data_IF_585518414050
#
_entry.id   IF_585518414050
#
_cell.length_a   1.000
_cell.length_b   1.000
_cell.length_c   1.000
_cell.angle_alpha   90.00
_cell.angle_beta   90.00
_cell.angle_gamma   90.00
#
_symmetry.space_group_name_H-M   'P 1'
#
loop_
_entity.id
_entity.type
_entity.pdbx_description
1 polymer ?
#
# COMPACT_ATOMS: atom_id res chain seq x y z
N UNK A 1 -19.31 -19.50 1.45
CA UNK A 1 -19.80 -18.85 -0.17
C UNK A 1 -19.78 -18.04 -0.37
N UNK A 2 -19.35 -17.50 -2.07
CA UNK A 2 -19.77 -16.39 -2.32
C UNK A 2 -20.99 -15.69 -2.70
N UNK A 3 -20.92 -14.61 -2.53
CA UNK A 3 -22.58 -13.72 -2.89
C UNK A 3 -21.88 -12.82 -4.10
N UNK A 4 -22.95 -12.59 -5.47
CA UNK A 4 -22.74 -11.58 -6.14
C UNK A 4 -23.21 -10.57 -5.60
N UNK A 5 -22.67 -9.62 -5.75
CA UNK A 5 -22.55 -8.16 -5.15
C UNK A 5 -22.20 -6.74 -6.27
N UNK A 6 -23.63 -6.13 -6.35
CA UNK A 6 -23.17 -4.48 -6.89
C UNK A 6 -21.94 -3.82 -6.00
N UNK A 7 -21.01 -3.44 -6.42
CA UNK A 7 -20.20 -2.96 -5.99
C UNK A 7 -20.08 -0.92 -5.91
N UNK A 8 -20.06 -0.45 -5.30
CA UNK A 8 -19.80 1.54 -5.48
C UNK A 8 -18.73 1.30 -4.50
N UNK A 9 -17.40 1.74 -5.41
CA UNK A 9 -16.69 3.16 -4.42
C UNK A 9 -16.92 4.26 -4.99
N UNK A 10 -16.59 4.36 -3.32
CA UNK A 10 -16.85 5.82 -3.73
C UNK A 10 -15.89 7.39 -3.00
N UNK A 11 -14.98 8.17 -3.40
CA UNK A 11 -14.48 9.22 -2.84
C UNK A 11 -15.31 9.62 -1.72
N UNK A 12 -13.91 10.56 -0.84
CA UNK A 12 -14.50 11.25 -0.06
C UNK A 12 -15.36 12.20 -0.28
N UNK A 13 -16.19 12.41 0.83
CA UNK A 13 -17.02 13.70 0.74
C UNK A 13 -16.72 14.84 -0.11
N UNK A 14 -16.89 15.62 -1.14
CA UNK A 14 -16.60 16.87 -1.73
C UNK A 14 -17.12 18.01 -0.42
N UNK A 15 -17.91 17.92 0.07
CA UNK A 15 -18.36 19.45 0.96
C UNK A 15 -17.25 19.37 1.79
N UNK A 16 -16.81 17.67 2.18
CA UNK A 16 -15.82 17.71 3.34
C UNK A 16 -14.09 18.62 2.43
N UNK A 17 -14.11 17.49 1.60
CA UNK A 17 -12.81 18.01 0.76
C UNK A 17 -12.51 19.32 0.86
N UNK A 18 -13.52 20.39 -0.59
CA UNK A 18 -13.78 21.54 -0.21
C UNK A 18 -13.28 22.29 1.03
N UNK A 19 -13.91 22.04 1.84
CA UNK A 19 -13.49 22.05 3.37
C UNK A 19 -12.14 22.36 3.92
N UNK A 20 -11.56 21.15 3.40
CA UNK A 20 -10.18 21.05 3.93
C UNK A 20 -9.39 21.80 3.01
N UNK A 21 -9.78 21.39 1.55
CA UNK A 21 -9.08 22.87 1.11
C UNK A 21 -8.51 24.14 1.24
N UNK A 22 -10.06 24.69 2.14
CA UNK A 22 -10.12 26.37 2.07
C UNK A 22 -9.11 26.20 3.75
N UNK A 23 -9.72 25.20 4.47
CA UNK A 23 -8.27 25.32 5.18
C UNK A 23 -7.06 25.15 5.37
N UNK A 24 -6.30 24.13 4.64
CA UNK A 24 -5.38 24.14 3.77
C UNK A 24 -4.89 25.15 3.26
N UNK A 25 -5.20 26.28 2.19
CA UNK A 25 -5.06 27.25 1.89
C UNK A 25 -5.37 28.27 3.20
N UNK A 26 -5.61 28.28 4.25
CA UNK A 26 -5.43 28.98 5.46
C UNK A 26 -4.33 28.56 6.09
N UNK A 27 -3.78 27.68 5.89
CA UNK A 27 -2.55 27.52 6.98
C UNK A 27 -1.36 28.14 6.59
N UNK A 28 -0.45 28.32 7.77
CA UNK A 28 0.79 29.25 7.92
C UNK A 28 1.92 28.36 6.88
N UNK A 29 2.28 29.01 5.57
CA UNK A 29 3.78 28.24 5.41
C UNK A 29 4.70 27.21 6.27
N UNK A 30 4.65 27.61 7.67
CA UNK A 30 5.59 27.40 8.77
C UNK A 30 4.80 26.13 9.29
N UNK A 31 3.46 25.91 9.02
CA UNK A 31 2.60 24.76 9.81
C UNK A 31 3.27 23.10 8.94
N UNK A 32 3.75 22.88 9.81
CA UNK A 32 4.36 21.52 9.21
C UNK A 32 3.42 20.39 9.72
N UNK A 33 1.79 20.42 10.46
CA UNK A 33 1.31 19.45 10.72
C UNK A 33 1.06 18.36 9.66
N UNK A 34 0.74 17.30 10.19
CA UNK A 34 0.02 16.33 9.19
C UNK A 34 -1.05 17.12 8.63
N UNK A 35 -1.67 16.80 7.62
CA UNK A 35 -2.90 16.72 6.57
C UNK A 35 -3.51 15.55 6.76
N UNK A 36 -5.07 15.23 7.44
CA UNK A 36 -5.35 14.35 7.62
C UNK A 36 -6.17 14.01 6.26
N UNK A 37 -5.79 12.68 6.11
CA UNK A 37 -6.69 11.85 4.39
C UNK A 37 -7.76 11.49 4.58
N UNK A 38 -8.59 12.31 4.00
CA UNK A 38 -10.41 12.22 3.82
C UNK A 38 -10.63 11.29 3.39
N UNK A 39 -11.18 10.03 3.20
CA UNK A 39 -11.56 8.37 3.13
C UNK A 39 -12.99 8.66 2.60
N UNK A 40 -12.92 7.98 1.69
CA UNK A 40 -14.31 7.36 0.65
C UNK A 40 -14.53 6.56 1.61
N UNK A 41 -15.78 5.24 0.73
CA UNK A 41 -16.14 4.28 1.44
C UNK A 41 -16.29 3.13 0.19
N UNK A 42 -16.44 1.94 0.16
CA UNK A 42 -17.05 0.69 -0.57
C UNK A 42 -17.75 0.19 -0.05
N UNK A 43 -19.61 0.34 -1.05
CA UNK A 43 -20.41 -0.21 -0.55
C UNK A 43 -21.08 -1.57 -1.33
N UNK A 44 -21.49 -2.68 -0.76
CA UNK A 44 -22.05 -3.76 -1.16
C UNK A 44 -23.31 -3.62 -1.23
N UNK A 45 -23.90 -3.93 -2.56
CA UNK A 45 -25.70 -4.19 -2.55
C UNK A 45 -26.01 -5.95 -3.34
N UNK A 46 -26.86 -5.61 -3.17
CA UNK A 46 -27.20 -6.90 -3.61
C UNK A 46 -27.72 -6.79 -5.49
N UNK A 47 -28.55 -5.23 -5.68
CA UNK A 47 -28.78 -5.33 -6.96
C UNK A 47 -28.33 -3.97 -7.20
N UNK A 48 -27.60 -3.46 -8.65
CA UNK A 48 -27.76 -2.08 -9.21
C UNK A 48 -29.45 -1.72 -9.27
N UNK A 49 -28.90 -0.40 -9.06
CA UNK A 49 -29.88 0.84 -8.85
C UNK A 49 -29.34 1.88 -9.66
N UNK A 50 -30.62 2.21 -10.52
CA UNK A 50 -30.03 4.24 -10.90
C UNK A 50 -29.63 5.00 -10.10
N UNK A 51 -28.69 5.78 -10.16
CA UNK A 51 -28.43 7.25 -9.54
C UNK A 51 -29.03 7.33 -8.28
N UNK A 52 -30.12 7.87 -8.08
CA UNK A 52 -30.77 8.54 -7.07
C UNK A 52 -31.16 7.67 -5.59
N UNK A 53 -31.69 6.21 -6.65
CA UNK A 53 -32.64 4.81 -6.05
C UNK A 53 -31.01 3.99 -5.49
N UNK A 54 -29.74 3.98 -5.99
CA UNK A 54 -28.43 3.79 -4.88
C UNK A 54 -28.53 4.38 -4.19
N UNK A 55 -28.28 5.61 -3.98
CA UNK A 55 -28.02 6.05 -2.80
C UNK A 55 -28.52 5.97 -1.58
N UNK A 56 -30.00 5.32 -2.12
CA UNK A 56 -30.99 5.41 -0.70
C UNK A 56 -31.25 3.72 -0.33
N UNK A 57 -30.42 2.83 -1.19
CA UNK A 57 -30.79 1.54 -0.84
C UNK A 57 -29.58 1.33 0.31
N UNK A 58 -30.08 0.16 1.31
CA UNK A 58 -29.34 -0.15 2.47
C UNK A 58 -28.44 -0.82 1.62
N UNK A 59 -27.17 -0.98 1.97
CA UNK A 59 -25.95 -1.30 1.55
C UNK A 59 -25.74 -2.66 2.12
N UNK A 60 -25.22 -3.90 1.74
CA UNK A 60 -25.27 -5.29 2.71
C UNK A 60 -24.39 -5.27 3.61
N UNK A 61 -23.04 -4.58 2.96
CA UNK A 61 -22.00 -4.26 3.92
C UNK A 61 -21.36 -2.86 3.56
N UNK A 62 -20.89 -2.14 4.49
CA UNK A 62 -20.08 -1.09 3.55
C UNK A 62 -18.46 -1.12 4.73
N UNK A 63 -17.30 -1.17 3.85
CA UNK A 63 -15.63 -0.65 4.28
C UNK A 63 -15.65 0.45 4.37
N UNK A 64 -15.48 1.30 5.89
CA UNK A 64 -14.53 2.28 5.77
C UNK A 64 -13.58 1.99 6.45
N UNK A 65 -12.60 3.18 6.56
CA UNK A 65 -11.05 2.97 6.89
C UNK A 65 -10.53 2.42 6.56
N UNK A 66 -10.38 1.95 5.41
CA UNK A 66 -9.54 0.79 4.87
C UNK A 66 -7.84 1.14 5.12
N UNK A 67 -7.23 0.56 5.34
CA UNK A 67 -6.07 0.76 5.15
C UNK A 67 -4.94 -0.38 4.84
N UNK A 68 -5.24 -1.53 4.26
CA UNK A 68 -4.81 -1.93 3.19
C UNK A 68 -5.85 -2.37 1.90
N UNK A 69 -5.36 -2.99 0.66
CA UNK A 69 -5.78 -3.22 -0.51
C UNK A 69 -4.89 -3.79 -1.47
N UNK A 70 -5.17 -4.93 -1.57
CA UNK A 70 -4.07 -5.91 -2.72
C UNK A 70 -4.70 -7.09 -3.35
N UNK A 71 -3.95 -7.42 -4.32
CA UNK A 71 -4.21 -8.43 -5.49
C UNK A 71 -3.42 -9.51 -4.65
N UNK A 72 -4.37 -10.96 -5.05
CA UNK A 72 -4.05 -12.12 -4.13
C UNK A 72 -3.32 -12.54 -5.07
N UNK A 73 -2.09 -13.05 -5.37
CA UNK A 73 -1.26 -13.97 -5.93
C UNK A 73 -1.89 -15.48 -6.16
N UNK A 74 -2.22 -15.96 -7.26
CA UNK A 74 -2.52 -17.06 -7.70
C UNK A 74 -1.34 -18.17 -7.33
N UNK A 75 -1.74 -19.02 -6.80
CA UNK A 75 -0.87 -20.66 -7.15
C UNK A 75 -0.46 -21.25 -8.12
N UNK A 76 -1.09 -20.84 -8.81
CA UNK A 76 -0.53 -21.20 -10.47
C UNK A 76 -0.15 -20.15 -11.68
N UNK A 77 0.92 -20.36 -12.07
CA UNK A 77 1.19 -19.13 -12.82
C UNK A 77 0.32 -18.94 -14.41
N UNK A 78 -0.58 -19.74 -14.70
CA UNK A 78 -1.18 -19.86 -15.80
C UNK A 78 -2.81 -18.96 -15.34
N UNK A 79 -2.79 -18.69 -14.19
CA UNK A 79 -3.77 -18.06 -13.84
C UNK A 79 -3.31 -16.26 -13.43
N UNK A 80 -2.38 -16.35 -13.10
CA UNK A 80 -2.21 -15.08 -13.02
C UNK A 80 -2.87 -13.76 -14.06
N UNK A 81 -3.28 -13.85 -15.48
CA UNK A 81 -3.73 -12.85 -15.85
C UNK A 81 -5.06 -12.85 -15.83
N UNK A 82 -5.44 -13.70 -15.39
CA UNK A 82 -6.78 -14.21 -15.59
C UNK A 82 -7.63 -14.14 -14.03
N UNK A 83 -6.61 -13.89 -12.78
CA UNK A 83 -6.89 -13.68 -11.45
C UNK A 83 -7.29 -11.98 -11.71
N UNK A 84 -8.62 -11.89 -10.97
CA UNK A 84 -9.03 -10.69 -10.10
C UNK A 84 -9.45 -10.90 -8.72
N UNK A 85 -8.63 -11.57 -8.13
CA UNK A 85 -8.89 -11.58 -6.64
C UNK A 85 -8.02 -10.80 -5.34
N UNK A 86 -8.95 -9.92 -5.28
CA UNK A 86 -8.68 -9.06 -4.29
C UNK A 86 -8.84 -8.68 -2.65
N UNK A 87 -7.59 -8.44 -1.53
CA UNK A 87 -8.15 -8.41 -0.66
C UNK A 87 -8.45 -7.15 -0.05
N UNK A 88 -9.29 -6.64 0.48
CA UNK A 88 -9.41 -5.27 1.46
C UNK A 88 -9.56 -5.57 3.03
N UNK A 89 -8.70 -4.95 3.21
CA UNK A 89 -8.73 -4.87 5.37
C UNK A 89 -9.36 -3.46 5.65
N UNK A 90 -9.72 -3.13 6.64
CA UNK A 90 -10.61 -1.66 6.61
C UNK A 90 -11.35 -2.50 8.13
N UNK A 91 -12.25 -0.91 8.29
CA UNK A 91 -13.84 -0.86 9.29
C UNK A 91 -14.16 -1.90 8.31
N UNK A 92 -15.30 -3.35 8.60
CA UNK A 92 -15.94 -3.26 8.10
C UNK A 92 -17.27 -3.36 9.20
N UNK A 93 -18.43 -3.07 8.51
CA UNK A 93 -19.74 -2.53 8.57
C UNK A 93 -20.85 -3.57 7.93
N UNK A 94 -21.39 -4.30 8.93
CA UNK A 94 -22.39 -5.44 8.20
C UNK A 94 -23.81 -4.66 8.54
N UNK A 95 -24.86 -4.34 7.79
CA UNK A 95 -26.08 -3.54 8.04
C UNK A 95 -27.24 -4.52 7.99
N UNK A 96 -26.69 -5.74 9.21
CA UNK A 96 -27.70 -6.57 9.62
C UNK A 96 -28.65 -5.87 10.60
N UNK A 97 -29.97 -6.81 11.10
CA UNK A 97 -30.45 -6.30 12.19
C UNK A 97 -30.02 -7.30 13.15
N UNK A 98 -29.42 -6.43 14.38
CA UNK A 98 -28.60 -5.67 14.31
C UNK A 98 -27.20 -5.44 13.85
N UNK A 99 -26.93 -3.70 13.30
CA UNK A 99 -25.60 -3.85 12.69
C UNK A 99 -24.54 -4.09 12.96
N UNK A 100 -23.72 -4.24 13.07
CA UNK A 100 -22.47 -5.26 13.29
C UNK A 100 -20.72 -4.37 12.92
N UNK A 101 -20.47 -3.56 13.34
CA UNK A 101 -19.28 -3.25 13.18
C UNK A 101 -18.14 -3.21 13.44
N UNK A 102 -16.95 -4.38 12.85
CA UNK A 102 -15.87 -4.52 13.19
C UNK A 102 -14.48 -4.54 12.29
N UNK A 103 -13.36 -4.20 12.68
CA UNK A 103 -12.00 -4.30 11.91
C UNK A 103 -12.02 -5.96 11.44
N UNK A 104 -11.44 -5.38 9.79
CA UNK A 104 -11.91 -7.42 9.25
C UNK A 104 -10.94 -7.07 7.89
N UNK A 105 -11.13 -8.46 6.72
CA UNK A 105 -10.93 -7.94 5.62
C UNK A 105 -12.66 -8.69 5.00
N UNK A 106 -12.23 -8.20 3.62
CA UNK A 106 -13.24 -8.78 2.74
C UNK A 106 -12.29 -9.29 1.48
N UNK A 107 -12.51 -10.07 0.75
CA UNK A 107 -11.93 -10.81 -0.63
C UNK A 107 -13.21 -10.44 -1.68
N UNK A 108 -12.67 -9.72 -2.60
CA UNK A 108 -13.53 -9.48 -3.45
C UNK A 108 -12.63 -10.01 -4.96
N UNK A 109 -14.19 -10.90 -5.51
CA UNK A 109 -12.85 -10.76 -7.16
C UNK A 109 -14.10 -10.66 -7.99
N UNK A 110 -13.48 -9.28 -8.17
CA UNK A 110 -14.84 -8.14 -9.81
C UNK A 110 -15.21 -9.23 -11.06
N UNK A 111 -15.87 -9.40 -11.59
CA UNK A 111 -16.56 -9.81 -12.50
C UNK A 111 -15.67 -9.36 -14.04
N UNK A 112 -15.14 -10.08 -14.67
CA UNK A 112 -14.33 -9.88 -15.92
C UNK A 112 -15.50 -9.86 -17.03
N UNK A 113 -14.89 -8.73 -17.82
CA UNK A 113 -16.03 -8.26 -18.83
C UNK A 113 -15.28 -8.75 -20.67
N UNK A 114 -16.27 -8.98 -20.94
CA UNK A 114 -15.79 -9.47 -22.76
C UNK A 114 -14.50 -8.37 -22.98
N UNK A 115 -13.68 -9.14 -23.93
CA UNK A 115 -12.23 -8.09 -24.20
C UNK A 115 -11.87 -7.31 -23.25
N UNK A 116 -11.63 -7.28 -22.10
CA UNK A 116 -11.03 -6.87 -20.84
C UNK A 116 -10.25 -8.15 -20.06
N UNK A 117 -8.75 -8.02 -19.62
CA UNK A 117 -8.28 -8.61 -19.36
C UNK A 117 -8.33 -8.97 -17.87
N UNK A 118 -8.04 -9.91 -16.70
CA UNK A 118 -8.62 -10.28 -15.59
C UNK A 118 -7.50 -9.51 -14.74
N UNK A 119 -6.57 -9.14 -15.08
CA UNK A 119 -4.95 -8.08 -14.29
C UNK A 119 -5.62 -7.05 -14.81
N UNK A 120 -6.08 -5.87 -16.23
CA UNK A 120 -6.67 -4.82 -15.93
C UNK A 120 -8.14 -5.04 -15.10
N UNK A 121 -8.58 -5.72 -15.19
CA UNK A 121 -9.97 -5.62 -14.25
C UNK A 121 -9.77 -5.41 -12.90
N UNK A 122 -8.74 -6.08 -12.43
CA UNK A 122 -7.94 -5.66 -10.96
C UNK A 122 -7.43 -4.42 -10.88
N UNK A 123 -6.59 -4.05 -12.04
CA UNK A 123 -6.39 -2.50 -12.07
C UNK A 123 -7.10 -1.54 -11.74
N UNK A 124 -8.69 -1.81 -12.55
CA UNK A 124 -10.15 -0.56 -12.24
C UNK A 124 -10.12 -0.79 -11.51
N UNK A 125 -10.43 -1.85 -10.67
CA UNK A 125 -10.61 -2.19 -8.77
C UNK A 125 -9.55 -1.41 -7.84
N UNK A 126 -8.41 -2.03 -8.35
CA UNK A 126 -7.63 -1.28 -7.28
C UNK A 126 -7.00 0.11 -7.17
N UNK A 127 -6.73 1.04 -8.00
CA UNK A 127 -6.98 2.26 -8.36
C UNK A 127 -7.87 3.10 -7.75
N UNK A 128 -9.21 3.24 -8.01
CA UNK A 128 -10.11 3.53 -7.20
C UNK A 128 -9.99 3.55 -5.84
N UNK A 129 -9.72 1.81 -5.02
CA UNK A 129 -9.86 1.48 -3.48
C UNK A 129 -8.76 2.60 -3.07
N UNK A 130 -7.41 2.55 -3.93
CA UNK A 130 -6.79 3.58 -3.50
C UNK A 130 -6.61 5.01 -2.98
N UNK A 131 -7.05 5.54 -4.26
CA UNK A 131 -7.48 7.07 -4.53
C UNK A 131 -8.63 6.68 -3.05
N UNK A 132 -9.71 6.19 -2.83
CA UNK A 132 -11.04 6.57 -2.17
C UNK A 132 -10.09 7.00 -0.60
N UNK A 133 -8.82 5.83 -0.23
CA UNK A 133 -8.36 5.45 0.89
C UNK A 133 -7.25 6.57 1.25
N UNK A 134 -6.90 6.63 0.05
CA UNK A 134 -5.70 7.56 0.56
C UNK A 134 -4.14 6.90 0.73
N UNK A 135 -4.71 5.25 0.18
CA UNK A 135 -3.52 4.01 0.55
C UNK A 135 -2.10 4.23 -0.30
N UNK A 136 -1.28 3.99 -0.18
CA UNK A 136 0.16 4.04 -1.13
C UNK A 136 0.65 5.01 -1.98
N UNK A 137 0.40 5.96 -1.35
CA UNK A 137 0.37 7.62 -1.82
C UNK A 137 -0.35 8.24 -2.84
N UNK A 138 -1.39 7.17 -3.27
CA UNK A 138 -2.47 7.95 -3.94
C UNK A 138 -3.46 8.58 -2.77
N UNK A 139 -4.20 9.93 -3.72
CA UNK A 139 -4.71 9.88 -5.01
C UNK A 139 -3.45 10.66 -6.00
N UNK A 140 -2.46 11.31 -5.07
CA UNK A 140 -1.25 11.94 -5.83
C UNK A 140 -0.23 10.73 -6.83
N UNK A 141 0.44 10.14 -6.62
CA UNK A 141 1.29 9.18 -7.01
C UNK A 141 1.32 7.91 -6.25
N UNK A 142 1.57 7.12 -6.95
CA UNK A 142 2.01 5.55 -5.90
C UNK A 142 3.72 6.03 -5.53
N UNK A 143 3.71 5.83 -4.71
CA UNK A 143 5.03 5.90 -3.64
C UNK A 143 5.80 4.54 -4.24
N UNK A 144 6.40 4.48 -4.61
CA UNK A 144 7.28 3.32 -5.15
C UNK A 144 8.86 3.56 -4.07
N UNK A 145 9.00 3.69 -2.74
CA UNK A 145 10.42 4.00 -2.28
C UNK A 145 10.49 2.73 -1.14
N UNK A 146 11.74 1.94 -0.53
CA UNK A 146 11.78 1.04 0.30
C UNK A 146 11.50 1.61 1.55
N UNK A 147 11.66 3.07 1.91
CA UNK A 147 12.12 3.35 2.73
C UNK A 147 10.82 4.54 3.41
N UNK A 148 9.60 4.87 2.31
CA UNK A 148 8.63 5.55 3.21
C UNK A 148 7.73 4.06 3.73
N UNK A 149 6.83 4.33 4.65
CA UNK A 149 5.87 3.54 5.48
C UNK A 149 4.79 3.39 4.71
N UNK A 150 4.46 4.47 3.73
CA UNK A 150 3.48 4.78 2.97
C UNK A 150 3.68 4.09 1.63
N UNK A 151 4.65 3.55 1.15
CA UNK A 151 5.05 2.77 -0.11
C UNK A 151 4.64 1.38 -0.04
N UNK A 152 4.08 0.81 -1.34
CA UNK A 152 3.88 -0.45 -1.40
C UNK A 152 5.11 -1.18 -1.58
N UNK A 153 6.20 -0.43 -1.82
CA UNK A 153 7.68 -1.09 -1.83
C UNK A 153 8.44 -1.21 -0.47
N UNK A 154 7.20 -0.24 0.74
CA UNK A 154 7.86 -0.07 2.22
C UNK A 154 9.06 -1.77 2.50
N UNK A 155 9.83 -1.73 3.07
CA UNK A 155 10.82 -2.88 3.54
C UNK A 155 10.68 -3.97 2.86
N UNK A 156 10.67 -3.51 1.37
CA UNK A 156 11.07 -4.57 0.45
C UNK A 156 12.41 -5.26 0.86
N UNK A 157 13.50 -6.41 0.28
CA UNK A 157 14.29 -6.83 0.85
C UNK A 157 15.07 -6.49 -0.23
N UNK A 158 16.58 -5.82 -0.06
CA UNK A 158 17.12 -5.82 -0.95
C UNK A 158 18.08 -7.31 -1.09
N UNK A 159 18.46 -8.19 -0.47
CA UNK A 159 19.47 -9.38 -0.65
C UNK A 159 18.31 -10.40 0.19
N UNK A 160 18.66 -11.32 -0.08
CA UNK A 160 18.06 -13.19 0.38
C UNK A 160 18.19 -13.01 1.96
N UNK A 161 18.67 -11.88 2.87
CA UNK A 161 18.41 -12.24 4.33
C UNK A 161 17.05 -11.42 4.40
N UNK A 162 16.00 -12.75 5.20
CA UNK A 162 14.91 -12.09 5.59
C UNK A 162 14.51 -11.27 6.58
N UNK A 163 13.59 -10.47 6.70
CA UNK A 163 12.92 -9.63 7.51
C UNK A 163 14.32 -8.88 8.10
N UNK A 164 13.43 -7.67 8.42
CA UNK A 164 13.89 -6.35 9.67
C UNK A 164 13.93 -6.71 11.14
N UNK A 165 12.97 -7.11 11.34
CA UNK A 165 12.03 -7.44 12.41
C UNK A 165 12.77 -8.70 13.07
N UNK A 166 13.25 -8.53 14.27
CA UNK A 166 13.87 -9.77 15.38
C UNK A 166 12.27 -9.89 16.25
N UNK A 167 12.44 -11.40 16.54
CA UNK A 167 11.72 -11.58 17.64
C UNK A 167 11.25 -10.73 19.03
N UNK A 168 12.70 -10.28 19.22
CA UNK A 168 12.42 -9.13 20.37
C UNK A 168 11.97 -7.89 20.61
N UNK A 169 12.26 -7.43 18.55
CA UNK A 169 11.68 -5.95 18.47
C UNK A 169 9.83 -6.09 18.96
N UNK A 170 9.37 -7.47 18.05
CA UNK A 170 8.11 -7.55 18.13
C UNK A 170 7.66 -7.85 19.72
N UNK A 171 8.17 -8.56 20.59
CA UNK A 171 8.33 -8.61 22.34
C UNK A 171 7.95 -7.52 22.53
N UNK A 172 8.96 -6.13 22.38
CA UNK A 172 8.65 -5.33 23.02
C UNK A 172 7.43 -4.31 22.66
N UNK A 173 7.16 -4.20 21.24
CA UNK A 173 5.74 -3.44 21.36
C UNK A 173 4.73 -4.41 22.28
N UNK A 174 4.89 -5.77 22.49
CA UNK A 174 3.73 -6.40 23.05
C UNK A 174 4.01 -5.94 24.55
N UNK A 175 4.75 -5.59 24.99
CA UNK A 175 4.99 -4.54 26.35
C UNK A 175 4.88 -3.23 26.48
N UNK A 176 4.34 -2.80 25.14
CA UNK A 176 4.06 -1.27 25.38
C UNK A 176 2.53 -1.31 25.75
N UNK A 177 2.48 0.15 26.61
CA UNK A 177 1.65 0.80 27.29
C UNK A 177 0.14 1.13 26.15
N UNK A 178 -0.53 -0.12 26.66
CA UNK A 178 -1.98 -0.44 25.71
C UNK A 178 -2.01 -1.34 24.61
N UNK A 179 -1.01 -2.03 24.12
CA UNK A 179 -0.71 -2.76 23.07
C UNK A 179 -2.36 -4.18 22.91
N UNK A 180 -2.26 -4.46 24.54
CA UNK A 180 -3.91 -5.27 24.55
C UNK A 180 -5.41 -4.71 23.98
N UNK A 181 -4.83 -2.80 23.64
CA UNK A 181 -6.46 -2.29 23.49
C UNK A 181 -5.92 -1.94 21.79
N UNK A 182 -5.32 -2.48 21.37
CA UNK A 182 -4.32 -1.54 20.00
C UNK A 182 -5.54 -2.94 18.83
N UNK A 183 -5.77 -2.03 17.96
CA UNK A 183 -6.32 -2.54 16.96
C UNK A 183 -5.56 -2.89 15.99
N UNK A 184 -6.47 -3.60 14.84
CA UNK A 184 -5.12 -4.82 13.83
C UNK A 184 -4.37 -3.56 12.96
N UNK A 185 -5.34 -2.32 12.53
CA UNK A 185 -4.53 -0.86 11.99
C UNK A 185 -3.58 -0.96 12.81
N UNK A 186 -3.45 -0.48 14.43
CA UNK A 186 -2.75 0.13 15.04
C UNK A 186 -1.74 -0.94 15.42
N UNK A 187 -1.88 -2.34 15.44
CA UNK A 187 -0.72 -3.43 15.28
C UNK A 187 -0.16 -3.20 14.00
N UNK A 188 -0.47 -2.54 13.02
CA UNK A 188 -0.07 -2.69 11.47
C UNK A 188 0.70 -1.49 11.35
N UNK A 189 0.42 -0.30 11.76
CA UNK A 189 1.48 0.68 11.96
C UNK A 189 2.51 0.47 12.95
N UNK A 190 2.41 0.39 13.85
CA UNK A 190 3.14 0.29 15.20
C UNK A 190 4.42 -0.84 14.42
N UNK A 191 4.29 -2.14 13.59
CA UNK A 191 5.06 -2.45 13.13
C UNK A 191 5.67 -2.21 12.36
N UNK A 192 5.03 -1.29 11.56
CA UNK A 192 5.52 -0.40 10.19
C UNK A 192 6.84 0.48 10.86
N UNK A 193 6.11 1.32 12.09
CA UNK A 193 7.23 1.95 12.29
C UNK A 193 8.55 1.55 13.11
N UNK A 194 8.52 0.44 13.59
CA UNK A 194 9.65 -0.55 14.16
C UNK A 194 10.15 -1.21 13.23
N UNK A 195 10.30 -1.73 11.70
CA UNK A 195 10.31 -1.87 10.73
C UNK A 195 11.57 -0.58 10.44
N UNK A 196 10.58 0.55 10.32
CA UNK A 196 11.28 2.04 9.67
C UNK A 196 12.59 2.24 10.11
N UNK A 197 12.33 2.14 11.59
CA UNK A 197 13.22 2.57 12.73
C UNK A 197 14.58 1.34 12.63
N UNK A 198 14.57 0.28 12.22
CA UNK A 198 15.18 -0.92 11.99
C UNK A 198 15.99 -0.95 10.91
N UNK A 199 15.38 -0.53 9.79
CA UNK A 199 16.24 -0.14 8.25
C UNK A 199 16.88 1.31 8.60
N UNK A 200 16.42 2.08 9.03
CA UNK A 200 17.43 3.41 9.26
C UNK A 200 18.56 3.17 9.99
N UNK A 201 18.40 2.19 10.93
CA UNK A 201 19.40 1.93 11.70
C UNK A 201 20.56 0.98 10.97
N UNK A 202 20.14 0.19 10.34
CA UNK A 202 20.98 -0.38 9.50
C UNK A 202 22.03 -0.11 8.25
N UNK A 203 20.77 1.09 7.69
CA UNK A 203 21.80 1.57 6.55
C UNK A 203 22.43 2.34 7.51
N UNK A 204 22.50 3.16 8.67
CA UNK A 204 23.55 4.01 9.31
C UNK A 204 24.78 3.39 9.65
N UNK A 205 24.70 2.24 10.02
CA UNK A 205 25.70 0.63 10.48
C UNK A 205 26.91 0.77 8.89
N UNK A 206 25.85 0.61 8.06
CA UNK A 206 26.66 0.22 6.45
C UNK A 206 27.47 1.50 5.85
N UNK A 207 27.04 2.61 6.49
CA UNK A 207 27.93 3.79 5.97
C UNK A 207 28.92 4.11 6.96
N UNK A 208 28.90 3.49 8.07
CA UNK A 208 29.98 4.37 9.01
C UNK A 208 31.49 2.98 8.66
N UNK A 209 31.19 2.32 7.69
CA UNK A 209 32.53 1.36 7.68
C UNK A 209 33.06 1.84 6.16
N UNK A 210 32.24 2.99 5.42
CA UNK A 210 33.12 3.76 4.30
C UNK A 210 33.54 4.57 4.16
N UNK A 211 33.94 5.49 5.67
CA UNK A 211 34.71 6.57 6.11
C UNK A 211 36.20 6.39 6.29
N UNK A 212 36.27 5.68 6.75
CA UNK A 212 37.75 5.11 6.78
C UNK A 212 38.80 4.91 5.70
N UNK A 213 39.20 5.02 4.54
CA UNK A 213 40.29 5.08 3.93
C UNK A 213 40.03 6.17 2.89
N UNK A 214 40.53 7.45 2.54
CA UNK A 214 41.18 8.30 2.05
C UNK A 214 41.73 9.47 2.51
N UNK A 215 43.37 8.64 3.26
CA UNK A 215 44.12 9.83 3.57
C UNK A 215 45.66 9.61 2.20
N UNK A 216 44.95 9.72 1.16
CA UNK A 216 45.91 9.90 0.55
C UNK A 216 45.60 10.85 -0.80
N UNK A 217 46.68 12.18 -0.25
CA UNK A 217 46.86 13.18 -1.16
C UNK A 217 47.44 12.99 -2.50
N UNK A 218 46.49 13.44 -3.63
CA UNK A 218 46.79 13.68 -4.97
C UNK A 218 45.74 14.06 -5.54
N UNK A 219 46.36 15.49 -6.09
CA UNK A 219 46.03 16.46 -7.01
C UNK A 219 44.77 16.22 -8.31
N UNK A 220 43.87 17.47 -8.05
CA UNK A 220 43.41 18.07 -9.15
C UNK A 220 43.32 17.12 -10.57
N UNK A 221 42.06 16.99 -11.31
CA UNK A 221 41.76 17.09 -12.84
C UNK A 221 40.09 17.33 -12.21
N UNK A 222 40.04 17.68 -13.34
CA UNK A 222 38.14 17.98 -14.66
C UNK A 222 37.70 16.86 -14.63
N UNK A 223 36.35 17.46 -14.61
CA UNK A 223 35.57 16.63 -15.23
C UNK A 223 34.00 15.53 -14.85
N UNK A 224 32.72 16.46 -15.64
CA UNK A 224 31.58 15.92 -16.17
C UNK A 224 31.35 14.65 -15.35
N UNK A 225 29.69 14.77 -14.59
CA UNK A 225 28.77 14.16 -15.23
C UNK A 225 28.54 12.43 -15.31
N UNK A 226 27.52 11.98 -13.75
CA UNK A 226 27.10 10.47 -14.47
C UNK A 226 26.09 10.44 -13.30
N UNK A 227 24.68 10.36 -13.75
CA UNK A 227 23.63 9.84 -12.82
C UNK A 227 23.42 8.17 -12.82
N UNK A 228 23.63 7.54 -11.22
CA UNK A 228 23.94 6.48 -11.33
C UNK A 228 22.74 5.42 -12.28
N UNK A 229 22.63 4.40 -13.10
CA UNK A 229 21.91 3.30 -13.82
C UNK A 229 21.95 2.06 -12.52
N UNK A 230 20.93 2.23 -12.16
CA UNK A 230 20.15 0.87 -11.92
C UNK A 230 20.25 -0.42 -12.82
N UNK A 231 21.27 -1.73 -12.81
CA UNK A 231 21.92 -2.54 -13.25
C UNK A 231 20.73 -3.95 -12.73
N UNK A 232 20.28 -4.28 -14.01
CA UNK A 232 19.77 -5.54 -13.94
C UNK A 232 20.42 -6.20 -14.28
N UNK A 233 21.11 -7.83 -13.57
CA UNK A 233 21.74 -8.68 -13.74
C UNK A 233 21.40 -9.78 -14.78
N UNK A 234 22.04 -9.69 -16.31
CA UNK A 234 21.40 -10.42 -17.48
C UNK A 234 22.26 -11.90 -16.98
N UNK A 235 21.42 -13.02 -16.66
CA UNK A 235 22.36 -14.22 -16.56
C UNK A 235 21.93 -14.83 -18.27
N UNK A 236 22.85 -14.49 -18.90
CA UNK A 236 23.27 -15.30 -20.32
C UNK A 236 24.35 -16.07 -20.65
N UNK A 237 23.70 -17.10 -20.02
CA UNK A 237 24.74 -18.15 -20.28
C UNK A 237 24.75 -18.49 -21.47
N UNK A 238 25.41 -18.23 -22.13
CA UNK A 238 25.57 -18.81 -24.01
C UNK A 238 27.24 -19.66 -24.37
N UNK A 239 26.93 -20.72 -23.79
CA UNK A 239 28.16 -21.80 -24.10
C UNK A 239 28.46 -21.38 -25.83
N UNK A 240 29.28 -21.59 -26.10
CA UNK A 240 30.32 -20.71 -27.32
C UNK A 240 30.25 -21.90 -28.11
N UNK A 241 29.99 -22.27 -29.28
CA UNK A 241 30.60 -23.61 -31.04
C UNK A 241 32.33 -23.66 -30.93
N UNK A 242 32.51 -23.89 -30.93
CA UNK A 242 34.00 -24.54 -31.08
C UNK A 242 35.25 -23.26 -31.58
N UNK A 243 36.03 -23.43 -31.65
CA UNK A 243 37.33 -23.07 -33.05
C UNK A 243 38.39 -24.50 -32.80
N UNK A 244 38.99 -24.79 -34.12
CA UNK A 244 40.06 -25.69 -34.15
C UNK A 244 40.12 -26.61 -33.27
#
# INVERSE_FOLDING_TARGET
PWRRCWCVISPPDEKEYQKQQKELKKRSAYDRSHVPVLKGDIKFYDSRKDGKKQKKAQPIATITDAYSAYAIYPQAKSLIDASTLLKIEGRVTVHSDPPSSTEGFIFIMPEVHPAVSGFEMLLRFLFPTWDSFGLYGRPGRLVASVLDPRSLMFAMPKHKRYGYLEILDVSTLTLDEGSTSWSEREWRKRLKDATGTRMNALEDGSRSHSRSASRSSARLSFGSGGRPKVGFADDGNLLQPGRE
#
